data_IF_886248994955
#
_entry.id   IF_886248994955
#
_cell.length_a   1.000
_cell.length_b   1.000
_cell.length_c   1.000
_cell.angle_alpha   90.00
_cell.angle_beta   90.00
_cell.angle_gamma   90.00
#
_symmetry.space_group_name_H-M   'P 1'
#
loop_
_entity.id
_entity.type
_entity.pdbx_description
1 polymer ?
#
# COMPACT_ATOMS: atom_id res chain seq x y z
N UNK A 1 -0.76 14.67 -8.54
CA UNK A 1 -0.51 13.25 -8.15
C UNK A 1 0.25 13.38 -7.10
N UNK A 2 -0.13 12.86 -5.99
CA UNK A 2 0.07 12.82 -4.42
C UNK A 2 1.38 11.84 -4.73
N UNK A 3 2.74 11.70 -4.48
CA UNK A 3 3.78 10.82 -4.28
C UNK A 3 3.92 10.62 -2.76
N UNK A 4 4.34 9.19 -1.86
CA UNK A 4 4.41 9.19 -0.96
C UNK A 4 5.83 8.30 -0.74
N UNK A 5 6.60 9.48 -0.45
CA UNK A 5 7.88 8.36 0.03
C UNK A 5 8.24 7.46 1.26
N UNK A 6 8.78 6.67 1.41
CA UNK A 6 8.92 5.62 2.35
C UNK A 6 10.34 5.70 2.75
N UNK A 7 11.08 6.40 3.94
CA UNK A 7 12.20 6.14 4.14
C UNK A 7 12.10 5.08 5.60
N UNK A 8 13.73 4.85 5.43
CA UNK A 8 13.98 3.64 6.61
C UNK A 8 15.48 3.76 6.61
N UNK A 9 16.45 4.67 7.54
CA UNK A 9 17.75 4.39 7.47
C UNK A 9 18.74 4.65 6.36
N UNK A 10 18.98 3.71 5.29
CA UNK A 10 19.40 4.66 4.40
C UNK A 10 18.48 4.05 2.53
N UNK A 11 17.33 3.67 3.40
CA UNK A 11 16.88 3.02 2.38
C UNK A 11 15.74 3.93 1.86
N UNK A 12 15.18 4.46 0.77
CA UNK A 12 13.62 5.14 0.37
C UNK A 12 13.62 4.85 -1.34
N UNK A 13 12.07 5.07 -1.09
CA UNK A 13 11.04 4.66 -2.08
C UNK A 13 10.03 5.51 -2.32
N UNK A 14 9.66 5.78 -3.45
CA UNK A 14 8.82 6.50 -3.92
C UNK A 14 7.96 6.28 -4.92
N UNK A 15 6.79 5.98 -4.05
CA UNK A 15 5.34 5.51 -4.72
C UNK A 15 3.97 6.58 -5.11
N UNK A 16 3.43 6.56 -6.04
CA UNK A 16 2.43 7.29 -6.71
C UNK A 16 1.13 6.76 -5.37
N UNK A 17 0.40 7.80 -4.66
CA UNK A 17 -0.61 7.07 -3.99
C UNK A 17 -1.58 5.69 -4.64
N UNK A 18 -1.88 6.55 -6.07
CA UNK A 18 -2.45 5.59 -7.29
C UNK A 18 -1.90 4.02 -7.39
N UNK A 19 -0.61 4.08 -7.47
CA UNK A 19 0.32 2.89 -7.48
C UNK A 19 -0.09 1.98 -6.16
N UNK A 20 -0.04 2.75 -5.22
CA UNK A 20 -0.41 2.10 -3.44
C UNK A 20 -1.49 1.39 -3.39
N UNK A 21 -2.91 1.97 -3.97
CA UNK A 21 -4.10 2.15 -4.39
C UNK A 21 -4.38 0.66 -5.36
N UNK A 22 -3.89 0.85 -6.30
CA UNK A 22 -3.66 -0.53 -7.40
C UNK A 22 -2.92 -1.19 -6.84
N UNK A 23 -2.07 -1.78 -5.97
CA UNK A 23 -1.42 -2.40 -5.31
C UNK A 23 -2.05 -3.36 -3.93
N UNK A 24 -2.45 -2.49 -3.44
CA UNK A 24 -3.50 -2.67 -2.50
C UNK A 24 -4.46 -3.49 -2.56
N UNK A 25 -5.41 -2.75 -3.56
CA UNK A 25 -6.34 -3.68 -4.54
C UNK A 25 -6.40 -4.91 -4.31
N UNK A 26 -4.94 -5.35 -5.52
CA UNK A 26 -5.18 -6.52 -6.18
C UNK A 26 -4.92 -7.33 -4.58
N UNK A 27 -3.85 -6.73 -3.57
CA UNK A 27 -3.73 -7.84 -2.37
C UNK A 27 -5.04 -8.07 -1.49
N UNK A 28 -5.67 -7.49 -1.56
CA UNK A 28 -7.45 -7.39 -1.08
C UNK A 28 -7.90 -8.49 -1.23
N UNK A 29 -7.96 -8.58 -2.87
CA UNK A 29 -8.25 -9.46 -3.73
C UNK A 29 -8.04 -10.86 -3.16
N UNK A 30 -7.12 -11.52 -2.62
CA UNK A 30 -6.15 -12.40 -2.57
C UNK A 30 -6.38 -12.68 -1.03
N UNK A 31 -6.09 -11.75 0.10
CA UNK A 31 -6.43 -11.56 1.09
C UNK A 31 -6.57 -10.44 1.96
N UNK A 32 -7.69 -9.76 2.36
CA UNK A 32 -8.23 -9.15 2.86
C UNK A 32 -7.76 -8.28 3.94
N UNK A 33 -7.45 -9.48 4.78
CA UNK A 33 -6.86 -9.51 6.34
C UNK A 33 -5.56 -8.94 6.42
N UNK A 34 -4.78 -9.76 5.48
CA UNK A 34 -3.59 -9.42 5.51
C UNK A 34 -2.98 -8.21 4.58
N UNK A 35 -3.77 -7.51 3.49
CA UNK A 35 -3.65 -6.69 2.79
C UNK A 35 -4.37 -5.81 3.70
N UNK A 36 -4.98 -5.14 4.97
CA UNK A 36 -5.72 -4.28 5.98
C UNK A 36 -4.01 -3.95 6.96
N UNK A 37 -3.53 -4.89 7.26
CA UNK A 37 -2.03 -5.07 7.99
C UNK A 37 -0.76 -4.49 7.15
N UNK A 38 -0.97 -4.63 5.80
CA UNK A 38 0.20 -3.63 5.03
C UNK A 38 -0.13 -2.91 4.94
N UNK A 39 -1.35 -2.18 4.42
CA UNK A 39 -2.08 -0.81 4.72
C UNK A 39 -1.61 0.04 5.66
N UNK A 40 -2.34 -0.44 6.75
CA UNK A 40 -1.77 0.25 8.29
C UNK A 40 -0.26 0.38 8.15
N UNK A 41 0.57 -0.64 7.96
CA UNK A 41 2.19 -0.78 7.88
C UNK A 41 2.91 0.23 7.02
N UNK A 42 2.05 0.39 6.15
CA UNK A 42 2.35 1.71 5.50
C UNK A 42 1.83 3.18 5.34
N UNK A 43 1.22 3.53 6.74
CA UNK A 43 0.50 4.65 6.61
C UNK A 43 0.80 5.32 7.87
N UNK A 44 0.81 6.98 8.27
CA UNK A 44 0.99 7.80 9.55
C UNK A 44 -0.63 7.89 9.74
N UNK A 45 -0.93 8.29 9.00
CA UNK A 45 -2.56 8.25 9.70
C UNK A 45 -3.00 7.49 11.14
N UNK A 46 -2.36 6.32 11.21
CA UNK A 46 -2.98 5.63 12.15
C UNK A 46 -2.30 5.85 13.54
N UNK A 47 -0.83 6.10 13.47
CA UNK A 47 0.20 6.42 14.11
C UNK A 47 -0.31 8.07 15.01
N UNK A 48 -1.00 8.68 13.68
CA UNK A 48 -0.98 9.96 14.12
C UNK A 48 -2.12 10.17 15.30
N UNK A 49 -3.08 9.63 14.87
CA UNK A 49 -4.77 9.09 15.41
C UNK A 49 -4.25 8.82 17.20
N UNK A 50 -3.55 7.29 16.84
CA UNK A 50 -3.14 7.11 18.34
C UNK A 50 -2.26 7.73 19.65
N UNK A 51 -1.58 9.25 18.85
CA UNK A 51 -0.26 10.27 19.31
C UNK A 51 -1.16 10.80 19.92
N UNK A 52 -2.52 11.37 19.37
CA UNK A 52 -3.38 11.78 19.75
C UNK A 52 -4.97 12.06 20.31
N UNK A 53 -4.90 10.38 20.78
CA UNK A 53 -6.01 10.21 21.37
C UNK A 53 -7.56 10.76 20.32
N UNK A 54 -7.30 10.92 18.76
CA UNK A 54 -8.26 11.25 17.87
C UNK A 54 -8.81 10.39 16.85
N UNK A 55 -9.67 10.39 16.36
CA UNK A 55 -10.22 9.78 15.05
C UNK A 55 -10.59 10.62 13.78
N UNK A 56 -9.47 10.85 13.12
CA UNK A 56 -9.90 12.22 11.56
C UNK A 56 -9.83 10.85 10.79
N UNK A 57 -10.55 11.89 10.13
CA UNK A 57 -10.43 11.09 8.48
C UNK A 57 -9.21 11.75 7.57
N UNK A 58 -8.79 12.38 8.08
CA UNK A 58 -7.53 13.35 7.13
C UNK A 58 -6.03 12.23 7.47
N UNK A 59 -5.05 12.83 6.74
CA UNK A 59 -3.80 11.98 6.61
C UNK A 59 -3.24 13.28 7.09
N UNK A 60 -2.15 13.19 7.96
CA UNK A 60 -1.65 14.35 8.60
C UNK A 60 -0.55 15.12 7.74
N UNK A 61 -0.46 16.37 7.14
CA UNK A 61 0.65 17.14 6.34
C UNK A 61 2.26 16.77 6.88
N UNK A 62 2.44 16.85 8.00
CA UNK A 62 3.71 16.60 8.62
C UNK A 62 4.16 15.12 8.23
N UNK A 63 5.61 14.80 8.24
CA UNK A 63 6.19 13.39 7.87
C UNK A 63 6.14 13.00 9.95
N UNK A 64 5.86 11.83 9.37
CA UNK A 64 5.18 11.03 10.50
C UNK A 64 5.51 9.50 10.23
N UNK A 65 6.37 9.05 11.18
CA UNK A 65 6.30 7.25 11.15
C UNK A 65 4.74 6.67 10.57
N UNK A 66 5.21 5.36 10.26
CA UNK A 66 4.04 4.55 9.78
C UNK A 66 3.71 3.74 11.05
N UNK A 67 2.27 3.16 10.96
CA UNK A 67 2.00 2.37 12.03
C UNK A 67 3.29 1.21 12.34
N UNK A 68 3.94 0.86 13.17
CA UNK A 68 4.65 -0.20 13.17
C UNK A 68 4.24 -1.13 14.30
N UNK A 69 4.21 -2.31 13.95
CA UNK A 69 3.47 -3.63 14.56
C UNK A 69 4.13 -4.67 13.87
N UNK A 70 5.37 -5.15 14.56
CA UNK A 70 5.97 -6.54 14.50
C UNK A 70 5.03 -7.44 13.59
N UNK A 71 3.74 -8.00 14.23
CA UNK A 71 3.39 -8.94 13.37
C UNK A 71 2.45 -8.51 12.29
N UNK A 72 2.10 -7.25 11.95
CA UNK A 72 1.77 -7.26 10.78
C UNK A 72 2.33 -7.18 9.87
N UNK A 73 4.05 -6.74 10.10
CA UNK A 73 5.23 -6.71 9.49
C UNK A 73 5.70 -7.85 9.03
N UNK A 74 5.93 -9.03 9.63
CA UNK A 74 6.15 -10.21 9.35
C UNK A 74 5.13 -10.93 8.60
N UNK A 75 3.80 -10.77 8.92
CA UNK A 75 2.73 -11.30 8.35
C UNK A 75 2.55 -10.80 6.97
N UNK A 76 2.87 -9.50 6.50
CA UNK A 76 2.81 -8.77 5.41
C UNK A 76 4.25 -9.05 4.49
N UNK A 77 5.09 -9.20 5.24
CA UNK A 77 6.85 -9.58 4.13
C UNK A 77 6.21 -11.23 3.98
N UNK A 78 6.09 -12.29 4.39
CA UNK A 78 5.73 -13.67 4.32
C UNK A 78 4.10 -13.83 3.00
N UNK A 79 3.04 -12.81 3.57
CA UNK A 79 2.29 -12.35 2.25
C UNK A 79 2.93 -12.29 1.04
N UNK A 80 3.68 -11.27 1.02
CA UNK A 80 3.98 -11.00 -0.74
C UNK A 80 5.05 -11.96 -1.08
N UNK A 81 6.17 -12.25 -0.07
CA UNK A 81 7.46 -13.67 -0.74
C UNK A 81 6.37 -14.75 -1.39
N UNK A 82 5.14 -15.25 -0.29
CA UNK A 82 4.94 -16.11 -0.62
C UNK A 82 3.55 -16.77 -1.68
N UNK A 83 3.00 -15.65 -1.73
CA UNK A 83 1.41 -15.71 -2.62
C UNK A 83 0.98 -14.87 -3.04
N UNK A 84 1.25 -12.89 -2.80
CA UNK A 84 1.19 -11.96 -3.97
C UNK A 84 2.31 -11.94 -4.97
N UNK A 85 3.62 -11.50 -4.92
CA UNK A 85 4.19 -12.04 -5.74
C UNK A 85 4.07 -13.23 -6.56
N UNK A 86 4.38 -14.64 -6.30
CA UNK A 86 3.79 -15.38 -7.21
C UNK A 86 2.11 -15.33 -7.82
N UNK A 87 1.31 -14.98 -7.04
CA UNK A 87 -0.08 -14.72 -7.60
C UNK A 87 -0.01 -13.74 -8.86
N UNK A 88 1.00 -12.43 -8.78
CA UNK A 88 0.87 -11.81 -9.94
C UNK A 88 1.63 -11.93 -11.00
N UNK A 89 3.00 -12.72 -10.54
CA UNK A 89 3.89 -14.03 -11.88
C UNK A 89 2.98 -15.04 -12.39
N UNK A 90 1.53 -15.25 -11.91
CA UNK A 90 0.68 -16.45 -12.60
C UNK A 90 -0.29 -15.79 -13.56
N UNK A 91 -0.34 -14.47 -13.21
CA UNK A 91 -1.60 -13.65 -14.18
C UNK A 91 -1.13 -13.86 -15.70
N UNK A 92 -1.71 -13.97 -16.56
CA UNK A 92 -1.44 -13.77 -18.15
C UNK A 92 -2.01 -12.90 -18.65
N UNK A 93 -2.79 -11.73 -17.87
CA UNK A 93 -3.31 -10.27 -18.08
C UNK A 93 -2.43 -9.01 -17.35
N UNK A 94 -2.41 -8.02 -17.80
CA UNK A 94 -1.59 -6.73 -17.15
C UNK A 94 -2.57 -6.29 -15.82
N UNK A 95 -2.63 -5.70 -15.01
CA UNK A 95 -3.07 -5.44 -13.57
C UNK A 95 -4.57 -5.01 -14.02
N UNK A 96 -4.45 -4.28 -15.11
CA UNK A 96 -6.15 -3.59 -15.37
C UNK A 96 -7.09 -4.68 -16.00
N UNK A 97 -6.14 -5.69 -17.42
CA UNK A 97 -6.64 -6.70 -18.07
C UNK A 97 -7.85 -7.30 -16.83
N UNK A 98 -7.07 -7.92 -16.07
CA UNK A 98 -7.39 -8.60 -14.40
C UNK A 98 -8.86 -8.44 -14.34
N UNK A 99 -9.43 -6.72 -14.07
CA UNK A 99 -10.36 -6.53 -13.96
C UNK A 99 -11.30 -6.18 -15.15
N UNK A 100 -11.32 -6.58 -15.71
CA UNK A 100 -12.19 -6.12 -17.16
C UNK A 100 -11.58 -4.58 -17.44
N UNK A 101 -10.10 -4.33 -17.56
CA UNK A 101 -9.98 -3.16 -18.33
C UNK A 101 -10.24 -1.82 -17.25
N UNK A 102 -9.45 -1.00 -17.93
CA UNK A 102 -8.88 0.06 -16.65
C UNK A 102 -10.34 0.91 -16.24
N UNK A 103 -11.00 1.50 -17.23
CA UNK A 103 -12.54 2.06 -16.67
C UNK A 103 -13.09 1.16 -15.38
N UNK A 104 -12.99 -0.20 -15.60
CA UNK A 104 -13.44 -1.26 -14.53
C UNK A 104 -13.05 -1.62 -13.32
N UNK A 105 -11.57 -1.15 -13.60
CA UNK A 105 -10.67 -1.58 -11.75
C UNK A 105 -10.65 -0.02 -11.95
N UNK A 106 -10.80 1.45 -12.32
CA UNK A 106 -11.56 2.35 -11.25
C UNK A 106 -12.57 2.55 -10.70
N UNK A 107 -13.33 2.29 -11.52
CA UNK A 107 -14.85 1.93 -10.85
C UNK A 107 -14.54 0.77 -9.67
N UNK A 108 -14.32 0.12 -9.11
CA UNK A 108 -14.36 -0.78 -8.57
C UNK A 108 -13.01 0.07 -7.34
N UNK A 109 -12.25 0.21 -7.38
CA UNK A 109 -11.55 0.89 -6.30
C UNK A 109 -12.30 2.34 -5.64
N UNK A 110 -12.69 2.98 -6.73
CA UNK A 110 -12.96 4.20 -5.88
C UNK A 110 -14.73 4.14 -5.18
N UNK A 111 -15.38 2.92 -5.98
CA UNK A 111 -16.64 3.01 -5.53
C UNK A 111 -17.31 1.52 -4.49
N UNK A 112 -15.87 1.35 -3.41
CA UNK A 112 -15.66 0.49 -2.33
C UNK A 112 -16.53 1.10 -1.74
N UNK A 113 -17.66 0.50 -1.14
CA UNK A 113 -19.04 1.20 -0.15
C UNK A 113 -18.59 0.70 0.94
N UNK A 114 -17.30 -0.25 1.23
CA UNK A 114 -17.47 -0.72 2.32
C UNK A 114 -17.17 0.27 3.57
N UNK A 115 -17.27 -0.04 4.54
CA UNK A 115 -17.15 0.82 5.85
C UNK A 115 -15.72 0.30 6.42
N UNK A 116 -14.66 0.11 5.63
CA UNK A 116 -13.18 -0.10 6.26
C UNK A 116 -12.00 0.04 5.69
N UNK A 117 -10.65 -0.19 5.48
CA UNK A 117 -9.58 0.62 5.42
C UNK A 117 -9.99 0.47 3.94
N UNK A 118 -9.87 -0.10 3.22
CA UNK A 118 -10.08 -0.32 1.39
C UNK A 118 -10.86 1.02 0.77
N UNK A 119 -11.87 1.94 1.84
CA UNK A 119 -12.35 2.78 1.44
C UNK A 119 -11.68 4.12 1.27
N UNK A 120 -10.36 3.85 1.81
CA UNK A 120 -9.34 4.81 1.51
C UNK A 120 -8.79 4.94 0.12
N UNK A 121 -8.75 3.98 -0.69
CA UNK A 121 -8.12 3.88 -1.75
C UNK A 121 -8.61 4.45 -3.15
N UNK A 122 -7.92 5.01 -3.57
CA UNK A 122 -8.42 5.88 -4.98
C UNK A 122 -7.56 5.93 -5.94
N UNK A 123 -8.58 6.33 -7.45
CA UNK A 123 -7.43 6.55 -8.34
C UNK A 123 -8.29 7.59 -9.17
N UNK A 124 -7.14 9.03 -9.32
CA UNK A 124 -6.92 10.21 -10.02
C UNK A 124 -7.52 9.59 -11.48
N UNK A 125 -8.19 11.14 -12.19
CA UNK A 125 -8.64 11.07 -13.46
C UNK A 125 -7.36 10.95 -14.59
N UNK A 126 -6.51 11.10 -14.79
CA UNK A 126 -5.54 10.69 -15.31
C UNK A 126 -4.31 9.83 -15.15
N UNK A 127 -4.24 9.08 -13.98
CA UNK A 127 -3.46 7.91 -13.50
C UNK A 127 -4.00 6.67 -14.62
N UNK A 128 -3.07 5.94 -15.06
CA UNK A 128 -3.17 4.83 -15.89
C UNK A 128 -2.18 3.49 -14.91
N UNK A 129 -3.02 2.82 -14.29
CA UNK A 129 -1.90 1.37 -14.01
C UNK A 129 -1.02 0.94 -14.41
N UNK A 130 -0.11 0.60 -14.50
CA UNK A 130 0.86 -0.30 -15.71
C UNK A 130 1.07 -1.72 -15.44
N UNK A 131 1.70 -2.68 -15.91
CA UNK A 131 1.99 -3.59 -16.58
C UNK A 131 2.61 -4.88 -14.97
N UNK A 132 1.52 -5.81 -14.72
CA UNK A 132 2.44 -6.51 -13.97
C UNK A 132 3.70 -6.92 -13.40
N UNK A 133 4.71 -6.45 -14.20
CA UNK A 133 6.12 -6.85 -13.22
C UNK A 133 6.35 -5.56 -12.91
N UNK A 134 5.41 -4.00 -13.12
CA UNK A 134 5.81 -3.23 -12.07
C UNK A 134 5.03 -3.18 -10.52
N UNK A 135 3.88 -3.77 -10.76
CA UNK A 135 3.62 -3.94 -9.36
C UNK A 135 4.36 -5.13 -8.81
N UNK A 136 5.19 -5.89 -9.47
CA UNK A 136 5.22 -7.10 -8.37
C UNK A 136 7.43 -6.07 -7.55
N UNK A 137 7.74 -4.83 -8.69
CA UNK A 137 8.49 -4.36 -8.33
C UNK A 137 8.17 -3.62 -7.23
N UNK A 138 7.36 -2.67 -7.32
CA UNK A 138 6.64 -2.25 -5.88
C UNK A 138 6.11 -3.24 -4.72
N UNK A 139 5.79 -4.31 -4.99
CA UNK A 139 5.55 -5.50 -3.79
C UNK A 139 7.43 -5.45 -3.74
N UNK A 140 8.26 -6.08 -4.04
CA UNK A 140 9.63 -6.47 -3.61
C UNK A 140 10.19 -4.67 -3.31
N UNK A 141 9.58 -3.93 -3.52
CA UNK A 141 10.36 -2.61 -3.05
C UNK A 141 9.59 -2.80 -1.59
N UNK A 142 8.59 -2.59 -1.14
CA UNK A 142 7.82 -2.67 -0.06
C UNK A 142 8.20 -3.39 1.01
N UNK A 143 8.35 -4.92 0.41
CA UNK A 143 8.75 -5.89 1.17
C UNK A 143 10.55 -5.52 1.90
N UNK A 144 11.19 -4.89 1.02
CA UNK A 144 12.35 -4.70 1.67
C UNK A 144 12.39 -3.54 2.89
N UNK A 145 11.35 -2.70 2.40
CA UNK A 145 11.35 -1.63 3.58
C UNK A 145 10.72 -2.07 4.68
N UNK A 146 9.38 -2.73 4.81
CA UNK A 146 9.20 -4.11 5.78
C UNK A 146 10.26 -4.71 6.17
N UNK A 147 11.32 -4.98 6.02
CA UNK A 147 12.16 -6.43 6.50
C UNK A 147 13.53 -4.90 7.27
N UNK A 148 13.54 -4.37 6.73
CA UNK A 148 14.23 -2.91 6.83
C UNK A 148 14.04 -2.82 8.52
N UNK A 149 12.03 -2.56 8.23
CA UNK A 149 11.80 -1.67 9.69
C UNK A 149 11.55 -2.45 10.83
N UNK A 150 11.67 -4.27 10.13
CA UNK A 150 11.91 -4.99 11.29
C UNK A 150 12.96 -5.43 11.80
N UNK A 151 13.93 -5.51 11.10
CA UNK A 151 15.44 -5.64 10.98
C UNK A 151 15.96 -4.71 12.19
N UNK A 152 15.73 -3.26 12.15
CA UNK A 152 15.73 -2.22 13.06
C UNK A 152 15.28 -1.90 13.70
N UNK A 153 14.06 -2.82 14.00
CA UNK A 153 13.18 -2.22 14.94
C UNK A 153 12.69 -0.92 15.15
N UNK A 154 12.32 -0.28 14.35
CA UNK A 154 12.38 1.20 13.80
C UNK A 154 10.78 1.39 12.67
N UNK A 155 9.94 2.45 12.80
CA UNK A 155 8.87 2.45 12.08
C UNK A 155 9.59 3.15 10.58
N UNK A 156 8.89 3.11 9.60
CA UNK A 156 9.40 4.07 7.97
C UNK A 156 8.61 5.54 8.34
N UNK A 157 9.62 6.33 8.18
CA UNK A 157 9.05 7.71 7.78
C UNK A 157 8.25 7.69 6.83
N UNK A 158 6.77 8.13 6.77
CA UNK A 158 6.12 8.38 5.98
C UNK A 158 5.95 10.16 5.40
N UNK A 159 6.33 10.28 4.58
CA UNK A 159 5.88 11.96 3.93
C UNK A 159 5.08 11.48 2.11
N UNK A 160 4.28 13.01 2.22
CA UNK A 160 3.35 13.36 1.34
C UNK A 160 3.97 14.21 0.49
N UNK A 161 3.92 14.70 -0.63
CA UNK A 161 4.78 15.85 -1.30
C UNK A 161 3.87 15.58 -3.09
N UNK A 162 3.53 16.75 -3.74
CA UNK A 162 2.80 17.35 -4.97
C UNK A 162 4.25 17.40 -6.51
#
# INVERSE_FOLDING_TARGET
>A
MTDIRYEIDNLDTVLRAEDISVFLFYAKNINDNIASKLFFSLRKKTMYELLNDINTNLDPSEDLPAYFNTSFLQDGISFITTVLIPSMQNETVDMWGKYGGFASLKAQINNNTANNWSSELCILSDYVPESMEYYIDIASEIKMLLQRSLSLNTPMLVSYFD
#
